data_IF_198259293493
#
_entry.id   IF_198259293493
#
_cell.length_a   1.000
_cell.length_b   1.000
_cell.length_c   1.000
_cell.angle_alpha   90.00
_cell.angle_beta   90.00
_cell.angle_gamma   90.00
#
_symmetry.space_group_name_H-M   'P 1'
#
loop_
_entity.id
_entity.type
_entity.pdbx_description
1 polymer ?
#
# COMPACT_ATOMS: atom_id res chain seq x y z
N UNK A 1 -5.46 -9.47 12.32
CA UNK A 1 -4.57 -8.84 12.10
C UNK A 1 -5.10 -7.79 11.04
N UNK A 2 -3.99 -6.56 11.28
CA UNK A 2 -4.39 -5.56 10.10
C UNK A 2 -3.72 -5.47 8.99
N UNK A 3 -4.26 -5.76 7.65
CA UNK A 3 -3.43 -5.75 6.95
C UNK A 3 -3.40 -4.31 5.81
N UNK A 4 -2.64 -3.82 5.30
CA UNK A 4 -2.44 -2.44 4.92
C UNK A 4 -2.60 -2.63 3.14
N UNK A 5 -2.88 -2.66 2.42
CA UNK A 5 -3.16 -2.57 0.77
C UNK A 5 -2.64 -1.41 -0.01
N UNK A 6 -1.51 -1.41 -0.23
CA UNK A 6 -1.18 -0.34 -0.89
C UNK A 6 -0.99 -0.52 -2.40
N UNK A 7 -1.42 0.11 -3.34
CA UNK A 7 -1.06 0.13 -4.75
C UNK A 7 0.25 1.07 -4.76
N UNK A 8 0.93 0.55 -5.82
CA UNK A 8 2.42 1.56 -5.96
C UNK A 8 2.16 2.61 -6.40
N UNK A 9 3.18 3.91 -6.48
CA UNK A 9 2.81 5.26 -6.55
C UNK A 9 3.05 5.67 -8.21
N UNK A 10 3.00 6.40 -8.07
CA UNK A 10 3.27 7.18 -9.27
C UNK A 10 4.80 6.39 -10.40
N UNK A 11 4.72 6.25 -11.45
CA UNK A 11 6.07 5.67 -11.76
C UNK A 11 5.97 5.99 -13.29
N UNK A 12 5.73 7.27 -13.76
CA UNK A 12 5.44 7.62 -15.31
C UNK A 12 4.72 6.44 -16.11
N UNK A 13 5.10 6.81 -17.23
CA UNK A 13 4.42 6.03 -18.19
C UNK A 13 5.25 4.25 -18.28
N UNK A 14 3.89 3.25 -18.85
CA UNK A 14 4.18 2.69 -18.95
C UNK A 14 5.27 2.33 -20.55
N UNK A 15 6.14 1.09 -20.15
CA UNK A 15 7.21 0.52 -21.63
C UNK A 15 6.65 -0.33 -21.39
N UNK A 16 6.57 -0.47 -23.75
CA UNK A 16 6.06 -1.37 -24.13
C UNK A 16 6.56 -3.05 -23.50
N UNK A 17 7.95 -2.49 -23.86
CA UNK A 17 9.18 -3.91 -23.28
C UNK A 17 8.59 -4.26 -21.95
N UNK A 18 8.01 -5.22 -21.74
CA UNK A 18 7.98 -6.20 -20.32
C UNK A 18 9.13 -6.05 -19.23
N UNK A 19 10.19 -6.23 -20.01
CA UNK A 19 11.79 -6.35 -19.05
C UNK A 19 11.91 -5.14 -18.96
N UNK A 20 12.01 -4.26 -19.75
CA UNK A 20 11.91 -2.64 -18.85
C UNK A 20 11.23 -2.29 -18.21
N UNK A 21 10.15 -2.63 -18.52
CA UNK A 21 8.69 -2.09 -17.18
C UNK A 21 8.88 -2.33 -16.21
N UNK A 22 9.54 -3.66 -15.64
CA UNK A 22 9.78 -4.46 -14.39
C UNK A 22 10.51 -3.40 -13.30
N UNK A 23 11.99 -2.99 -14.61
CA UNK A 23 12.41 -1.97 -13.85
C UNK A 23 12.33 -0.50 -13.88
N UNK A 24 10.98 -0.25 -14.00
CA UNK A 24 10.46 1.40 -14.33
C UNK A 24 10.61 1.88 -12.79
N UNK A 25 12.02 2.55 -11.94
CA UNK A 25 11.45 3.40 -10.96
C UNK A 25 10.21 4.04 -10.97
N UNK A 26 9.85 4.74 -9.70
CA UNK A 26 8.90 5.69 -9.14
C UNK A 26 9.30 7.17 -9.73
N UNK A 27 8.69 7.81 -10.15
CA UNK A 27 8.84 9.28 -10.74
C UNK A 27 8.89 9.99 -9.60
N UNK A 28 8.96 11.52 -10.08
CA UNK A 28 9.64 12.38 -8.63
C UNK A 28 7.82 12.60 -7.90
N UNK A 29 6.88 12.41 -8.81
CA UNK A 29 5.19 12.81 -8.19
C UNK A 29 5.49 11.30 -7.12
N UNK A 30 5.88 10.01 -7.57
CA UNK A 30 5.82 8.67 -6.94
C UNK A 30 6.61 8.86 -5.73
N UNK A 31 7.42 9.30 -5.79
CA UNK A 31 8.30 9.16 -4.22
C UNK A 31 7.94 10.39 -3.59
N UNK A 32 7.20 11.92 -3.88
CA UNK A 32 6.57 12.37 -3.05
C UNK A 32 5.78 12.30 -2.49
N UNK A 33 4.29 11.82 -3.03
CA UNK A 33 3.29 11.22 -2.83
C UNK A 33 3.74 9.92 -1.43
N UNK A 34 5.04 9.34 -1.72
CA UNK A 34 5.36 7.96 -0.63
C UNK A 34 5.29 8.73 0.93
N UNK A 35 6.41 10.41 0.73
CA UNK A 35 6.89 10.92 1.59
C UNK A 35 5.29 11.46 2.04
N UNK A 36 4.35 11.76 1.73
CA UNK A 36 3.09 12.67 1.97
C UNK A 36 2.45 11.12 2.88
N UNK A 37 2.18 10.15 2.03
CA UNK A 37 1.72 9.23 3.01
C UNK A 37 2.24 8.45 4.22
N UNK A 38 3.65 8.09 3.86
CA UNK A 38 4.10 7.97 5.70
C UNK A 38 4.07 9.02 6.78
N UNK A 39 4.02 10.20 6.48
CA UNK A 39 3.78 11.34 6.80
C UNK A 39 2.23 11.26 7.36
N UNK A 40 1.26 10.91 6.82
CA UNK A 40 -0.44 10.87 7.28
C UNK A 40 -0.58 9.65 8.33
N UNK A 41 0.15 8.35 7.76
CA UNK A 41 0.36 7.26 8.94
C UNK A 41 1.31 7.51 9.81
N UNK A 42 2.13 7.88 10.23
CA UNK A 42 2.62 8.09 11.31
C UNK A 42 1.99 9.32 12.19
N UNK A 43 1.02 10.23 11.73
CA UNK A 43 0.29 11.04 12.43
C UNK A 43 -0.87 10.14 12.82
N UNK A 44 -1.28 8.82 12.37
CA UNK A 44 -2.10 7.78 12.59
C UNK A 44 -1.82 6.89 13.71
N UNK A 45 -0.49 7.00 13.90
CA UNK A 45 0.28 5.98 15.17
C UNK A 45 0.63 4.44 14.21
N UNK A 46 0.57 4.11 12.88
CA UNK A 46 0.30 3.30 12.35
C UNK A 46 1.84 2.74 12.52
N UNK A 47 2.37 1.62 12.91
CA UNK A 47 3.63 1.06 12.50
C UNK A 47 3.49 -0.41 12.26
N UNK A 48 4.46 -0.99 10.80
CA UNK A 48 4.64 -2.47 10.60
C UNK A 48 5.04 -3.20 10.70
N UNK A 49 4.74 -4.25 11.41
CA UNK A 49 5.64 -5.66 11.88
C UNK A 49 5.96 -6.13 10.83
N UNK A 50 5.55 -6.15 9.18
CA UNK A 50 6.24 -6.76 8.24
C UNK A 50 5.49 -6.14 7.06
N UNK A 51 6.51 -5.71 6.11
CA UNK A 51 6.23 -4.97 4.93
C UNK A 51 6.73 -5.85 3.66
N UNK A 52 5.77 -6.07 2.77
CA UNK A 52 5.92 -7.23 2.01
C UNK A 52 5.58 -6.72 0.47
N UNK A 53 6.27 -6.68 -0.43
CA UNK A 53 6.19 -6.26 -1.93
C UNK A 53 6.28 -7.07 -2.91
N UNK A 54 5.56 -6.49 -4.21
CA UNK A 54 5.66 -7.39 -5.64
C UNK A 54 7.14 -6.75 -5.87
N UNK A 55 8.06 -8.06 -6.18
CA UNK A 55 9.35 -7.49 -6.96
C UNK A 55 10.20 -6.87 -8.10
N UNK A 56 8.70 -5.91 -8.51
CA UNK A 56 8.99 -5.05 -9.57
C UNK A 56 9.29 -3.28 -8.96
N UNK A 57 10.00 -2.94 -9.42
CA UNK A 57 11.11 -2.02 -8.96
C UNK A 57 9.97 -0.72 -8.33
N UNK A 58 8.91 -0.30 -9.15
CA UNK A 58 7.93 0.86 -8.78
C UNK A 58 7.16 0.06 -7.25
N UNK A 59 7.45 -0.82 -7.15
CA UNK A 59 6.69 -1.12 -6.11
C UNK A 59 7.61 -1.25 -4.25
N UNK A 60 8.96 -2.22 -4.69
CA UNK A 60 9.77 -2.15 -4.14
C UNK A 60 10.05 -0.54 -3.62
N UNK A 61 10.29 0.36 -4.51
CA UNK A 61 10.73 1.94 -4.17
C UNK A 61 9.26 2.29 -2.91
N UNK A 62 8.40 1.95 -3.72
CA UNK A 62 7.32 2.43 -2.50
C UNK A 62 7.22 2.02 -1.39
N UNK A 63 7.30 0.41 -1.29
CA UNK A 63 7.60 -0.02 -0.14
C UNK A 63 8.47 0.62 0.76
N UNK A 64 9.73 0.53 0.41
CA UNK A 64 10.82 1.27 1.12
C UNK A 64 10.52 2.37 1.79
N UNK A 65 10.22 3.16 0.47
CA UNK A 65 9.81 4.67 0.82
C UNK A 65 9.11 4.72 2.09
N UNK A 66 7.70 4.33 2.11
CA UNK A 66 6.87 4.09 3.25
C UNK A 66 7.10 3.83 4.59
N UNK A 67 7.68 2.25 4.36
CA UNK A 67 8.43 1.46 5.17
C UNK A 67 9.48 2.58 5.87
N UNK A 68 10.39 3.00 5.94
CA UNK A 68 11.48 3.71 6.33
C UNK A 68 11.19 4.90 6.62
N UNK A 69 10.32 5.91 6.65
CA UNK A 69 9.56 6.63 6.79
C UNK A 69 8.45 6.65 7.81
N UNK A 70 7.84 5.51 8.44
CA UNK A 70 7.03 4.79 9.21
C UNK A 70 7.97 4.15 9.88
N UNK A 71 8.99 4.39 9.99
CA UNK A 71 9.86 3.71 10.91
C UNK A 71 10.73 2.16 11.20
N UNK A 72 9.90 1.55 10.16
CA UNK A 72 10.55 -0.34 9.73
C UNK A 72 11.53 -0.41 9.44
N UNK A 73 12.61 -0.91 10.00
CA UNK A 73 13.90 -0.87 9.45
C UNK A 73 14.31 -2.49 8.88
N UNK A 74 12.99 -3.59 8.76
CA UNK A 74 13.84 -4.90 8.96
C UNK A 74 13.68 -4.80 7.46
N UNK A 75 14.14 -6.30 6.65
CA UNK A 75 14.54 -6.04 5.11
C UNK A 75 12.73 -6.32 4.52
N UNK A 76 12.56 -5.87 3.26
CA UNK A 76 11.24 -5.98 2.64
C UNK A 76 11.52 -7.39 2.22
N UNK A 77 10.34 -8.05 2.46
CA UNK A 77 10.13 -9.45 1.83
C UNK A 77 9.88 -9.31 0.59
N UNK A 78 9.73 -9.98 -0.31
CA UNK A 78 9.52 -9.78 -1.73
C UNK A 78 8.62 -10.89 -2.13
N UNK A 79 8.06 -10.37 -2.62
CA UNK A 79 6.75 -11.99 -3.30
C UNK A 79 6.21 -11.91 -4.41
N UNK A 80 6.17 -13.02 -5.53
CA UNK A 80 5.60 -13.07 -6.34
C UNK A 80 4.14 -13.13 -5.85
N UNK A 81 3.37 -13.62 -5.42
CA UNK A 81 2.10 -13.35 -4.73
C UNK A 81 1.00 -11.63 -4.95
N UNK A 82 1.87 -10.88 -5.06
CA UNK A 82 1.94 -9.69 -4.86
C UNK A 82 2.06 -8.69 -6.59
N UNK A 83 2.78 -9.87 -7.32
CA UNK A 83 2.86 -9.55 -8.89
C UNK A 83 1.87 -9.07 -9.74
N UNK A 84 1.77 -8.76 -10.89
CA UNK A 84 1.03 -8.98 -12.13
C UNK A 84 0.04 -9.86 -12.76
N UNK A 85 0.49 -10.75 -12.29
CA UNK A 85 0.15 -12.27 -12.69
C UNK A 85 -0.37 -13.17 -11.54
N UNK A 86 -0.36 -12.42 -10.53
CA UNK A 86 -0.22 -13.50 -8.99
C UNK A 86 -1.83 -13.43 -8.95
N UNK A 87 -2.16 -14.73 -8.43
CA UNK A 87 -3.28 -15.17 -8.69
C UNK A 87 -4.11 -14.84 -6.56
N UNK A 88 -5.33 -14.84 -6.44
CA UNK A 88 -5.85 -14.65 -5.12
C UNK A 88 -4.97 -15.64 -4.27
N UNK A 89 -5.32 -16.96 -4.70
CA UNK A 89 -4.79 -18.10 -3.98
C UNK A 89 -3.42 -17.83 -3.63
N UNK A 90 -2.57 -17.57 -4.56
CA UNK A 90 -0.92 -16.90 -3.78
C UNK A 90 -1.45 -15.78 -2.78
N UNK A 91 -1.79 -14.99 -3.15
CA UNK A 91 -2.19 -13.88 -2.14
C UNK A 91 -2.91 -14.42 -0.57
N UNK A 92 -3.81 -15.69 -0.97
CA UNK A 92 -4.20 -15.96 0.61
C UNK A 92 -3.45 -17.09 1.03
N UNK A 93 -2.29 -17.27 0.66
CA UNK A 93 -1.46 -18.60 0.98
C UNK A 93 -0.30 -17.51 1.49
N UNK A 94 0.35 -16.36 1.04
CA UNK A 94 0.89 -14.88 1.73
C UNK A 94 0.97 -14.94 2.61
N UNK A 95 -0.73 -14.76 3.11
CA UNK A 95 -1.26 -13.94 4.15
C UNK A 95 -1.21 -15.23 5.48
N UNK A 96 -1.93 -15.84 5.13
CA UNK A 96 -1.70 -17.22 5.86
C UNK A 96 -0.33 -17.81 6.47
N UNK A 97 0.57 -17.59 5.77
CA UNK A 97 2.03 -17.94 5.54
C UNK A 97 2.66 -16.58 7.25
N UNK A 98 1.99 -15.65 7.24
CA UNK A 98 2.52 -14.53 8.34
C UNK A 98 1.09 -13.74 8.84
N UNK A 99 0.61 -15.07 9.25
CA UNK A 99 -1.25 -14.76 10.09
C UNK A 99 -0.44 -14.27 11.86
N UNK A 100 0.67 -14.51 11.95
CA UNK A 100 1.15 -13.87 13.57
C UNK A 100 1.73 -13.17 13.54
N UNK A 101 1.68 -12.07 12.69
CA UNK A 101 1.35 -10.70 12.22
C UNK A 101 0.39 -9.67 12.51
N UNK A 102 0.90 -8.24 13.50
CA UNK A 102 -0.56 -7.65 13.94
C UNK A 102 -0.69 -6.62 12.94
N UNK A 103 0.64 -5.63 11.84
CA UNK A 103 0.19 -5.06 11.26
C UNK A 103 1.29 -4.92 9.74
N UNK A 104 0.64 -5.61 8.80
CA UNK A 104 1.48 -6.18 7.28
C UNK A 104 0.97 -4.97 6.27
N UNK A 105 1.87 -4.99 5.50
CA UNK A 105 1.58 -3.74 4.67
C UNK A 105 1.95 -4.47 3.72
N UNK A 106 1.22 -4.75 2.23
CA UNK A 106 1.86 -5.49 1.28
C UNK A 106 1.54 -4.14 0.27
N UNK A 107 2.38 -3.89 -0.81
CA UNK A 107 2.49 -3.57 -2.34
C UNK A 107 2.16 -4.02 -3.34
N UNK A 108 0.96 -4.05 -4.22
CA UNK A 108 1.17 -3.93 -5.30
C UNK A 108 0.87 -3.66 -6.52
N UNK A 109 0.34 -4.64 -7.45
CA UNK A 109 -0.44 -3.62 -8.84
C UNK A 109 -1.91 -4.19 -8.83
N UNK A 110 -2.59 -3.04 -9.38
CA UNK A 110 -3.54 -3.03 -10.38
C UNK A 110 -3.87 -3.69 -11.28
N UNK A 111 -4.87 -5.06 -11.79
CA UNK A 111 -5.98 -4.95 -11.44
C UNK A 111 -5.73 -6.25 -9.60
N UNK A 112 -4.86 -6.84 -9.44
CA UNK A 112 -5.32 -7.77 -8.89
C UNK A 112 -5.35 -7.40 -7.24
N UNK A 113 -4.70 -6.73 -6.61
CA UNK A 113 -5.14 -5.94 -5.23
C UNK A 113 -6.18 -5.02 -5.12
N UNK A 114 -6.83 -4.58 -6.14
CA UNK A 114 -8.14 -4.28 -6.26
C UNK A 114 -8.96 -5.31 -6.08
N UNK A 115 -8.69 -6.54 -6.83
CA UNK A 115 -9.53 -7.73 -6.73
C UNK A 115 -9.22 -8.54 -5.45
N UNK A 116 -8.40 -8.67 -5.11
CA UNK A 116 -7.81 -9.57 -3.85
C UNK A 116 -8.41 -8.64 -2.87
N UNK A 117 -8.54 -6.88 -2.52
CA UNK A 117 -9.46 -6.46 -1.90
C UNK A 117 -10.86 -6.90 -1.65
N UNK A 118 -11.85 -6.84 -2.66
CA UNK A 118 -13.07 -7.16 -3.21
C UNK A 118 -12.70 -8.37 -2.51
N UNK A 119 -12.04 -9.30 -2.94
CA UNK A 119 -12.66 -10.73 -2.91
C UNK A 119 -12.54 -10.75 -0.98
N UNK A 120 -11.26 -10.46 -0.07
CA UNK A 120 -11.22 -10.50 1.04
C UNK A 120 -12.64 -9.80 1.80
N UNK A 121 -13.42 -8.81 1.12
CA UNK A 121 -14.71 -8.27 1.90
C UNK A 121 -15.48 -8.96 1.78
N UNK A 122 -15.84 -10.08 1.04
CA UNK A 122 -17.03 -11.00 0.42
C UNK A 122 -17.24 -12.02 1.55
N UNK A 123 -18.23 -12.97 1.91
CA UNK A 123 -18.42 -13.82 2.49
C UNK A 123 -18.40 -15.11 1.68
N UNK A 124 -16.75 -15.63 2.36
CA UNK A 124 -16.78 -17.43 1.27
C UNK A 124 -15.71 -17.16 0.12
N UNK A 125 -14.61 -15.89 -0.04
CA UNK A 125 -13.48 -15.69 -0.73
C UNK A 125 -13.85 -15.51 -2.25
N UNK A 126 -15.63 -15.43 -2.38
CA UNK A 126 -15.89 -15.28 -4.07
C UNK A 126 -15.41 -13.73 -4.45
N UNK A 127 -15.04 -14.47 -5.90
CA UNK A 127 -13.82 -13.27 -6.42
C UNK A 127 -14.88 -12.32 -7.12
N UNK A 128 -15.33 -11.47 -6.22
CA UNK A 128 -16.33 -10.22 -7.10
C UNK A 128 -15.61 -9.03 -8.01
N UNK A 129 -16.19 -8.61 -8.70
CA UNK A 129 -15.52 -8.12 -9.41
C UNK A 129 -15.65 -6.46 -8.76
N UNK A 130 -14.32 -5.78 -8.79
CA UNK A 130 -13.81 -5.14 -8.21
C UNK A 130 -14.92 -4.07 -8.24
N UNK A 131 -15.45 -3.46 -7.09
CA UNK A 131 -16.50 -2.43 -7.24
C UNK A 131 -14.99 -1.28 -6.50
N UNK A 132 -14.25 -1.66 -5.71
CA UNK A 132 -12.95 -0.95 -5.08
C UNK A 132 -12.02 0.12 -6.09
N UNK A 133 -11.46 1.01 -6.14
CA UNK A 133 -10.85 1.66 -6.89
C UNK A 133 -9.70 2.34 -6.19
N UNK A 134 -8.69 1.50 -6.01
CA UNK A 134 -7.69 1.86 -5.97
C UNK A 134 -6.39 2.69 -6.74
N UNK A 135 -6.37 4.14 -6.58
CA UNK A 135 -5.59 4.74 -7.79
C UNK A 135 -4.07 4.79 -7.06
N UNK A 136 -3.03 5.01 -8.16
CA UNK A 136 -1.62 4.49 -7.61
C UNK A 136 -1.76 5.47 -6.86
N UNK A 137 -0.95 4.90 -5.55
CA UNK A 137 -0.64 5.06 -3.91
C UNK A 137 -1.79 5.10 -3.26
N UNK A 138 -2.91 4.66 -3.43
CA UNK A 138 -3.97 4.54 -2.25
C UNK A 138 -3.41 2.98 -2.32
N UNK A 139 -4.00 3.41 -0.49
CA UNK A 139 -3.68 2.52 0.69
C UNK A 139 -5.14 2.35 1.30
N UNK A 140 -5.70 1.08 1.39
CA UNK A 140 -6.43 0.14 2.14
C UNK A 140 -6.35 -0.45 3.19
N UNK A 141 -6.97 0.13 4.78
CA UNK A 141 -6.81 -0.66 5.18
C UNK A 141 -8.10 -1.59 5.95
N UNK A 142 -7.68 -2.85 5.78
CA UNK A 142 -8.75 -3.98 6.51
C UNK A 142 -8.26 -4.55 7.85
N UNK A 143 -9.10 -5.20 8.49
CA UNK A 143 -8.97 -6.40 9.73
C UNK A 143 -9.25 -7.67 8.81
N UNK A 144 -8.55 -8.88 9.26
CA UNK A 144 -8.87 -9.85 9.37
C UNK A 144 -9.11 -10.67 10.60
N UNK A 145 -10.25 -11.38 10.33
CA UNK A 145 -10.54 -12.48 11.72
C UNK A 145 -11.05 -13.83 11.11
N UNK A 146 -11.89 -14.45 11.78
CA UNK A 146 -12.61 -15.62 11.28
C UNK A 146 -13.80 -15.48 10.36
N UNK A 147 -13.79 -14.47 9.95
CA UNK A 147 -15.16 -14.39 8.77
C UNK A 147 -14.51 -13.26 7.73
N UNK A 148 -15.57 -12.38 6.81
CA UNK A 148 -14.78 -11.32 6.02
C UNK A 148 -14.18 -10.61 6.28
N UNK A 149 -12.71 -10.20 5.65
CA UNK A 149 -12.10 -9.01 6.12
C UNK A 149 -13.31 -7.61 6.05
N UNK A 150 -13.31 -6.87 7.23
CA UNK A 150 -13.45 -5.24 7.28
C UNK A 150 -12.64 -4.21 6.95
N UNK A 151 -13.20 -3.55 6.43
CA UNK A 151 -12.81 -2.28 6.08
C UNK A 151 -12.91 -1.06 6.89
N UNK A 152 -11.89 -1.11 7.23
CA UNK A 152 -11.57 0.47 7.95
C UNK A 152 -11.35 1.26 7.60
N UNK A 153 -10.85 1.51 6.43
CA UNK A 153 -10.55 2.88 5.46
C UNK A 153 -9.96 2.99 4.24
N UNK A 154 -9.98 3.78 3.58
CA UNK A 154 -9.22 3.74 2.34
C UNK A 154 -9.01 5.38 1.99
N UNK A 155 -7.61 5.75 1.61
CA UNK A 155 -7.04 6.94 1.30
C UNK A 155 -6.54 6.63 -0.13
N UNK A 156 -7.40 7.88 -0.38
CA UNK A 156 -7.26 8.10 -2.15
C UNK A 156 -6.32 9.03 -1.82
N UNK A 157 -4.66 9.41 -3.21
CA UNK A 157 -3.64 10.23 -2.64
C UNK A 157 -3.98 11.79 -2.65
N UNK A 158 -5.21 11.89 -3.14
CA UNK A 158 -5.79 13.21 -2.96
C UNK A 158 -6.25 13.32 -1.76
N UNK A 159 -6.62 12.54 -1.12
CA UNK A 159 -7.16 13.18 0.85
C UNK A 159 -5.81 12.98 1.30
N UNK A 160 -4.74 11.99 1.22
CA UNK A 160 -3.51 12.50 1.34
C UNK A 160 -2.90 13.63 1.34
N UNK A 161 -2.84 13.91 0.25
CA UNK A 161 -1.91 15.91 0.08
C UNK A 161 -2.98 16.25 0.67
N UNK A 162 -4.36 16.51 1.16
CA UNK A 162 -4.83 17.23 1.49
C UNK A 162 -4.98 17.36 3.26
N UNK A 163 -4.37 15.90 3.50
CA UNK A 163 -4.43 15.86 5.04
C UNK A 163 -2.71 16.31 5.53
N UNK A 164 -2.13 16.27 4.57
CA UNK A 164 -0.57 16.97 4.84
C UNK A 164 -0.34 18.30 4.78
N UNK A 165 -0.99 18.70 3.26
CA UNK A 165 -1.14 20.35 3.30
C UNK A 165 -1.74 20.84 4.88
N UNK A 166 -2.32 20.35 5.34
CA UNK A 166 -3.56 20.99 6.46
C UNK A 166 -2.48 20.87 7.49
N UNK A 167 -1.64 19.85 8.10
CA UNK A 167 -0.84 19.64 8.67
C UNK A 167 0.03 20.42 8.65
N UNK A 168 1.39 20.67 7.63
CA UNK A 168 2.45 21.56 7.32
C UNK A 168 1.64 22.78 8.09
N UNK A 169 0.64 23.42 7.27
CA UNK A 169 0.42 24.67 7.50
C UNK A 169 0.12 25.15 9.33
N UNK A 170 -0.86 23.85 9.80
CA UNK A 170 -0.33 24.30 11.17
C UNK A 170 0.78 24.43 11.85
N UNK A 171 1.58 23.46 11.34
CA UNK A 171 3.16 23.55 12.20
C UNK A 171 3.44 24.89 12.39
N UNK A 172 3.97 25.49 11.05
CA UNK A 172 3.62 26.56 10.41
C UNK A 172 3.54 27.87 11.22
N UNK A 173 2.38 27.62 11.43
CA UNK A 173 1.70 29.03 12.51
C UNK A 173 1.94 28.67 14.30
N UNK A 174 2.33 27.92 14.14
CA UNK A 174 2.97 27.92 15.84
C UNK A 174 4.40 28.28 16.22
N UNK A 175 5.56 28.02 15.18
CA UNK A 175 6.95 28.89 14.50
C UNK A 175 6.74 30.18 14.26
N UNK A 176 5.70 30.84 14.17
CA UNK A 176 5.43 32.25 13.98
C UNK A 176 5.51 33.28 15.35
N UNK A 177 4.58 32.27 16.17
CA UNK A 177 4.22 33.36 17.58
C UNK A 177 5.32 32.96 18.81
N UNK A 178 6.62 32.61 18.59
CA UNK A 178 7.27 32.97 19.38
C UNK A 178 8.55 34.03 18.74
#
# INVERSE_FOLDING_TARGET
MNLFILRHASAGTRRANPLIDVKRPLDKEGKHHCLQLAHVLNALNVQFDLVISSPLKRSLQTAALVGTETGYEAPILQSNALAPSASFKEFQSLLHDHADRENILVVGHNPNISTFLGALLMPNGTPATPSIRLRKGSIARVTLGRGPAVLQGLLDPRVVRALYATSTKSSRRKTSKK
#
